data_IF_597213818310
#
_entry.id   IF_597213818310
#
_cell.length_a   1.000
_cell.length_b   1.000
_cell.length_c   1.000
_cell.angle_alpha   90.00
_cell.angle_beta   90.00
_cell.angle_gamma   90.00
#
_symmetry.space_group_name_H-M   'P 1'
#
loop_
_entity.id
_entity.type
_entity.pdbx_description
1 polymer ?
#
# COMPACT_ATOMS: atom_id res chain seq x y z
N UNK A 1 5.12 -28.04 -4.22
CA UNK A 1 4.76 -27.38 -5.03
C UNK A 1 4.88 -25.96 -5.17
N UNK A 2 6.11 -25.57 -5.28
CA UNK A 2 6.68 -23.62 -4.60
C UNK A 2 6.51 -23.27 -5.87
N UNK A 3 6.58 -23.46 -7.31
CA UNK A 3 6.99 -22.56 -8.02
C UNK A 3 5.97 -21.78 -8.97
N UNK A 4 4.59 -21.70 -8.16
CA UNK A 4 3.50 -20.90 -7.83
C UNK A 4 3.39 -19.57 -7.60
N UNK A 5 4.06 -19.51 -5.88
CA UNK A 5 4.41 -18.56 -5.29
C UNK A 5 5.50 -17.49 -5.67
N UNK A 6 6.69 -18.17 -6.15
CA UNK A 6 7.93 -17.23 -6.77
C UNK A 6 7.20 -16.47 -7.91
N UNK A 7 6.79 -16.86 -9.37
CA UNK A 7 5.56 -15.78 -10.15
C UNK A 7 4.48 -14.96 -9.13
N UNK A 8 4.14 -14.98 -8.58
CA UNK A 8 3.22 -14.21 -8.00
C UNK A 8 4.10 -13.37 -6.84
N UNK A 9 5.02 -13.12 -6.48
CA UNK A 9 5.88 -12.42 -5.35
C UNK A 9 6.91 -11.80 -6.70
N UNK A 10 7.79 -12.48 -7.61
CA UNK A 10 7.83 -11.61 -8.87
C UNK A 10 6.75 -10.15 -9.74
N UNK A 11 6.11 -10.94 -9.75
CA UNK A 11 4.66 -10.24 -10.26
C UNK A 11 4.51 -8.69 -9.30
N UNK A 12 3.87 -9.10 -7.79
CA UNK A 12 4.13 -7.76 -6.94
C UNK A 12 5.48 -7.21 -6.53
N UNK A 13 6.10 -7.48 -6.61
CA UNK A 13 7.85 -7.08 -6.61
C UNK A 13 7.93 -6.42 -8.18
N UNK A 14 7.46 -6.59 -9.00
CA UNK A 14 7.57 -5.80 -10.25
C UNK A 14 6.44 -4.78 -10.27
N UNK A 15 5.29 -4.78 -9.73
CA UNK A 15 3.54 -4.33 -9.04
C UNK A 15 4.69 -2.93 -8.74
N UNK A 16 5.23 -3.16 -7.45
CA UNK A 16 6.07 -2.65 -6.73
C UNK A 16 7.22 -1.48 -6.96
N UNK A 17 7.62 -2.20 -7.88
CA UNK A 17 8.90 -1.39 -8.58
C UNK A 17 8.17 -0.29 -9.40
N UNK A 18 6.96 -0.87 -10.12
CA UNK A 18 6.49 0.13 -11.31
C UNK A 18 5.84 1.57 -10.48
N UNK A 19 5.76 1.47 -9.13
CA UNK A 19 5.03 2.72 -8.53
C UNK A 19 6.07 3.66 -8.78
N UNK A 20 5.50 5.06 -9.57
CA UNK A 20 6.29 6.14 -9.88
C UNK A 20 6.75 7.12 -9.10
N UNK A 21 6.03 6.94 -7.81
CA UNK A 21 6.10 7.93 -6.64
C UNK A 21 6.42 7.30 -5.26
N UNK A 22 7.48 7.72 -4.85
CA UNK A 22 7.71 7.25 -3.19
C UNK A 22 6.41 7.50 -2.08
N UNK A 23 5.63 8.46 -2.36
CA UNK A 23 4.41 8.19 -1.64
C UNK A 23 3.57 7.26 -2.13
N UNK A 24 3.44 6.84 -3.23
CA UNK A 24 2.30 5.50 -3.98
C UNK A 24 2.92 4.44 -3.14
N UNK A 25 4.47 3.87 -2.91
CA UNK A 25 5.18 3.20 -2.64
C UNK A 25 4.52 2.76 -0.93
N UNK A 26 5.00 4.11 -0.30
CA UNK A 26 4.77 4.25 1.30
C UNK A 26 3.05 4.39 1.70
N UNK A 27 1.88 4.24 0.93
CA UNK A 27 0.77 4.17 1.18
C UNK A 27 0.59 2.81 0.78
N UNK A 28 1.23 2.11 -0.37
CA UNK A 28 1.37 0.13 -0.72
C UNK A 28 1.61 -0.36 0.86
N UNK A 29 3.07 0.18 1.53
CA UNK A 29 3.85 0.02 2.82
C UNK A 29 2.54 -0.23 3.86
N UNK A 30 1.88 0.84 4.25
CA UNK A 30 0.57 0.94 5.10
C UNK A 30 0.12 -0.01 5.17
N UNK A 31 -0.14 -0.01 3.93
CA UNK A 31 -1.77 -1.31 3.77
C UNK A 31 -1.40 -2.78 3.82
N UNK A 32 0.09 -2.80 3.31
CA UNK A 32 0.90 -4.44 4.06
C UNK A 32 0.88 -4.77 5.67
N UNK A 33 0.40 -3.72 6.33
CA UNK A 33 0.49 -3.51 8.22
C UNK A 33 -0.60 -3.91 8.38
N UNK A 34 -2.08 -4.38 7.67
CA UNK A 34 -3.22 -4.63 8.06
C UNK A 34 -3.17 -6.49 8.07
N UNK A 35 -4.02 -7.05 8.58
CA UNK A 35 -4.16 -8.30 8.60
C UNK A 35 -4.87 -8.77 7.25
N UNK A 36 -4.90 -10.11 7.12
CA UNK A 36 -5.71 -10.97 5.91
C UNK A 36 -7.52 -10.24 6.24
N UNK A 37 -7.96 -9.74 4.95
CA UNK A 37 -9.33 -9.72 5.17
C UNK A 37 -9.48 -8.15 5.65
N UNK A 38 -8.54 -7.41 6.21
CA UNK A 38 -8.92 -6.73 7.28
C UNK A 38 -9.24 -5.30 6.36
N UNK A 39 -10.23 -4.51 6.72
CA UNK A 39 -11.23 -3.16 5.82
C UNK A 39 -10.57 -2.37 6.40
N UNK A 40 -9.43 -1.86 5.56
CA UNK A 40 -8.99 -0.85 5.75
C UNK A 40 -9.21 0.75 4.92
N UNK A 41 -9.94 1.32 6.02
CA UNK A 41 -11.15 2.66 5.47
C UNK A 41 -9.89 3.20 5.11
N UNK A 42 -10.63 4.28 4.17
CA UNK A 42 -9.57 5.64 3.48
C UNK A 42 -9.19 6.81 4.44
N UNK A 43 -10.39 6.60 5.63
CA UNK A 43 -9.61 7.83 6.82
C UNK A 43 -9.00 7.19 7.85
N UNK A 44 -8.55 5.92 8.08
CA UNK A 44 -7.49 5.25 8.71
C UNK A 44 -5.93 5.33 7.68
N UNK A 45 -6.30 5.42 6.92
CA UNK A 45 -4.56 5.59 5.64
C UNK A 45 -4.50 7.11 5.77
N UNK A 46 -5.85 8.01 5.31
CA UNK A 46 -5.59 9.16 5.78
C UNK A 46 -4.78 9.76 7.01
N UNK A 47 -5.19 9.11 8.53
CA UNK A 47 -4.87 9.47 9.21
C UNK A 47 -2.93 9.00 9.81
N UNK A 48 -2.63 8.05 8.91
CA UNK A 48 -1.15 7.13 8.89
C UNK A 48 -0.79 8.10 7.69
N UNK A 49 -1.36 8.68 6.77
CA UNK A 49 -0.18 9.33 5.65
C UNK A 49 -0.02 10.79 5.97
N UNK A 50 -1.04 11.50 7.02
CA UNK A 50 -0.93 12.83 8.20
C UNK A 50 0.22 12.56 9.10
N UNK A 51 -0.05 11.53 9.67
CA UNK A 51 1.14 11.58 10.84
C UNK A 51 2.61 11.24 10.35
N UNK A 52 2.56 10.45 9.26
CA UNK A 52 4.29 10.06 9.21
C UNK A 52 4.41 11.16 7.93
N UNK A 53 3.60 12.20 7.14
CA UNK A 53 3.67 13.32 6.82
C UNK A 53 4.14 13.26 5.45
N UNK A 54 3.56 11.94 4.71
CA UNK A 54 3.95 11.50 3.08
C UNK A 54 2.59 12.29 2.21
N UNK A 55 1.81 13.14 2.92
CA UNK A 55 0.98 13.48 2.35
C UNK A 55 1.56 14.83 1.18
N UNK A 56 2.51 15.40 1.99
CA UNK A 56 3.08 16.78 1.79
C UNK A 56 2.54 17.87 2.16
N UNK A 57 2.76 18.93 1.77
CA UNK A 57 1.97 19.91 2.18
C UNK A 57 0.42 20.03 1.77
N UNK A 58 -0.08 19.82 2.68
CA UNK A 58 -1.75 19.80 2.63
C UNK A 58 -2.54 20.75 3.16
N UNK A 59 -3.33 21.85 3.02
CA UNK A 59 -4.00 22.80 3.55
C UNK A 59 -5.26 22.42 4.31
N UNK A 60 -6.08 21.15 4.06
CA UNK A 60 -7.08 20.86 3.93
C UNK A 60 -7.16 19.00 4.68
N UNK A 61 -7.83 19.02 5.02
CA UNK A 61 -8.26 17.04 5.41
C UNK A 61 -8.86 16.65 4.17
N UNK A 62 -9.79 17.61 2.98
CA UNK A 62 -10.12 17.33 1.82
C UNK A 62 -9.28 17.04 0.59
N UNK A 63 -7.65 18.26 0.86
CA UNK A 63 -6.90 17.27 -0.29
C UNK A 63 -5.86 16.68 0.25
N UNK A 64 -6.03 16.61 1.53
CA UNK A 64 -5.30 15.03 1.87
C UNK A 64 -5.84 13.62 1.69
N UNK A 65 -7.43 13.91 1.61
CA UNK A 65 -8.42 12.53 1.25
C UNK A 65 -8.19 12.66 -0.31
N UNK A 66 -8.56 13.65 -0.88
CA UNK A 66 -7.69 13.51 -2.21
C UNK A 66 -6.92 12.87 -3.10
N UNK A 67 -5.46 13.46 -2.15
CA UNK A 67 -4.88 13.09 -2.61
C UNK A 67 -4.28 11.28 -2.49
N UNK A 68 -4.80 10.97 -0.70
CA UNK A 68 -4.85 9.78 -1.16
C UNK A 68 -5.21 8.46 -1.93
N UNK A 69 -6.79 9.43 -2.05
CA UNK A 69 -7.56 8.62 -3.10
C UNK A 69 -7.08 8.31 -4.47
N UNK A 70 -5.89 9.43 -4.92
CA UNK A 70 -5.08 9.01 -6.17
C UNK A 70 -4.22 8.00 -6.04
N UNK A 71 -3.28 8.01 -4.82
CA UNK A 71 -2.39 6.94 -4.29
C UNK A 71 -3.29 5.51 -4.19
N UNK A 72 -4.48 5.17 -4.01
CA UNK A 72 -5.45 4.22 -3.71
C UNK A 72 -5.76 3.55 -4.47
N UNK A 73 -6.18 4.57 -5.57
CA UNK A 73 -6.41 4.02 -7.51
C UNK A 73 -5.55 3.82 -8.13
N UNK A 74 -4.58 4.07 -7.87
CA UNK A 74 -3.23 3.89 -8.53
C UNK A 74 -2.78 2.69 -8.11
N UNK A 75 -3.03 2.20 -6.46
CA UNK A 75 -2.38 0.56 -6.32
C UNK A 75 -3.90 -0.26 -6.25
N UNK A 76 -5.12 0.18 -6.53
CA UNK A 76 -5.97 -0.86 -7.02
C UNK A 76 -5.88 -1.11 -8.84
N UNK A 77 -5.40 -0.19 -9.04
CA UNK A 77 -5.44 -0.24 -11.20
C UNK A 77 -3.94 -1.42 -11.27
N UNK A 78 -3.21 -1.12 -10.27
CA UNK A 78 -1.80 -2.31 -10.12
C UNK A 78 -1.81 -3.48 -9.73
N UNK A 79 -3.24 -3.31 -9.33
CA UNK A 79 -3.22 -5.35 -8.86
C UNK A 79 -3.24 -5.40 -7.24
N UNK A 80 -2.12 -4.55 -6.54
CA UNK A 80 -2.25 -4.77 -5.11
C UNK A 80 -3.28 -4.83 -4.13
N UNK A 81 -4.00 -3.82 -4.55
CA UNK A 81 -5.32 -3.82 -3.72
C UNK A 81 -6.56 -3.95 -4.47
N UNK A 82 -8.28 -4.54 -3.69
CA UNK A 82 -9.09 -4.45 -3.67
C UNK A 82 -10.01 -3.44 -3.31
N UNK A 83 -10.74 -3.06 -4.05
CA UNK A 83 -11.70 -1.81 -3.08
C UNK A 83 -12.51 -2.50 -2.67
N UNK A 84 -13.40 -2.77 -1.23
CA UNK A 84 -14.94 -3.13 -1.19
C UNK A 84 -16.06 -2.71 -1.85
N UNK A 85 -17.14 -3.40 -1.88
CA UNK A 85 -18.32 -3.56 -3.03
C UNK A 85 -19.16 -2.13 -2.55
N UNK A 86 -19.17 -2.05 -1.33
CA UNK A 86 -20.19 -1.18 -0.34
C UNK A 86 -19.50 0.00 0.60
N UNK A 87 -18.54 0.00 1.34
CA UNK A 87 -18.00 0.59 2.25
C UNK A 87 -17.03 1.10 1.97
N UNK A 88 -16.26 2.07 0.81
CA UNK A 88 -15.47 2.73 1.14
C UNK A 88 -13.83 2.91 1.85
N UNK A 89 -13.66 1.56 1.52
CA UNK A 89 -12.59 0.76 2.25
C UNK A 89 -11.20 -0.48 1.00
N UNK A 90 -10.20 -0.18 1.35
CA UNK A 90 -9.62 -2.13 0.64
C UNK A 90 -8.98 -2.48 1.57
N UNK A 91 -8.35 -3.86 0.92
CA UNK A 91 -7.92 -4.94 1.05
C UNK A 91 -6.84 -5.19 0.58
N UNK A 92 -5.99 -5.76 1.02
CA UNK A 92 -4.69 -6.64 0.32
C UNK A 92 -5.09 -7.95 0.57
N UNK A 93 -4.58 -8.29 -0.60
CA UNK A 93 -4.74 -10.16 -0.87
C UNK A 93 -4.03 -10.83 0.27
N UNK A 94 -4.00 -12.35 0.81
CA UNK A 94 -3.05 -12.82 1.69
C UNK A 94 -1.85 -12.75 0.38
N UNK A 95 -1.59 -13.51 -0.68
CA UNK A 95 -0.91 -13.75 -1.11
C UNK A 95 0.62 -12.57 -1.96
N UNK A 96 -0.69 -11.49 -1.99
CA UNK A 96 0.41 -10.09 -2.06
C UNK A 96 0.96 -9.89 -0.79
N UNK A 97 0.34 -9.82 0.70
CA UNK A 97 1.03 -8.92 1.75
C UNK A 97 2.01 -10.20 2.38
N UNK A 98 2.18 -11.76 1.62
CA UNK A 98 3.49 -12.78 2.00
C UNK A 98 4.04 -12.28 1.01
N UNK A 99 4.14 -11.92 -0.19
CA UNK A 99 4.95 -11.83 -1.23
C UNK A 99 6.04 -10.22 -0.64
N UNK A 100 4.94 -9.23 -0.32
CA UNK A 100 5.69 -7.98 0.05
C UNK A 100 5.89 -7.66 1.75
N UNK A 101 6.05 -9.05 2.46
CA UNK A 101 6.69 -9.22 3.79
C UNK A 101 8.21 -9.28 3.74
N UNK A 102 9.01 -10.09 2.73
CA UNK A 102 10.10 -9.92 2.95
C UNK A 102 10.68 -8.68 2.32
N UNK A 103 10.14 -7.86 1.37
CA UNK A 103 10.37 -6.59 0.65
C UNK A 103 10.26 -5.50 2.02
N UNK A 104 9.70 -5.28 2.36
CA UNK A 104 9.16 -4.24 3.84
C UNK A 104 10.07 -4.96 4.67
N UNK A 105 10.74 -5.99 4.91
CA UNK A 105 11.55 -5.91 5.81
C UNK A 105 12.59 -5.55 5.78
N UNK A 106 13.08 -5.57 4.27
CA UNK A 106 14.17 -4.76 3.90
C UNK A 106 14.24 -3.68 3.36
N UNK A 107 13.54 -2.87 3.52
CA UNK A 107 13.14 -2.03 3.07
C UNK A 107 13.32 -1.07 4.81
N UNK A 108 12.46 -1.44 5.57
CA UNK A 108 12.76 -1.06 6.84
C UNK A 108 13.90 -1.06 7.06
N UNK A 109 14.37 -2.20 7.28
CA UNK A 109 15.89 -2.38 7.92
C UNK A 109 16.52 -1.05 6.99
N UNK A 110 16.74 -0.54 5.73
CA UNK A 110 17.64 -0.21 5.01
C UNK A 110 16.77 1.41 5.54
N UNK A 111 15.85 1.58 6.28
CA UNK A 111 15.46 2.96 6.62
C UNK A 111 15.90 3.50 8.58
N UNK A 112 15.91 2.49 8.99
CA UNK A 112 16.14 2.28 10.30
C UNK A 112 18.05 2.22 10.38
N UNK A 113 18.47 1.48 9.46
CA UNK A 113 20.41 2.07 9.63
C UNK A 113 20.78 2.84 8.60
N UNK A 114 20.36 3.89 7.87
CA UNK A 114 20.57 5.07 7.44
C UNK A 114 21.07 6.09 8.48
#
# INVERSE_FOLDING_TARGET
MYGGMSHVIASIKLSYDFLETSRTKLCFLFCVLFTEDHKVTMDVLVGYAMGEGSLGEVETLSEARGNLHMMVDTLVSSGPLVKGDDEGYVMMHDIVRDAAIPSVWTNVVNSLFL
#
